data_IF_844689028226
#
_entry.id   IF_844689028226
#
_cell.length_a   1.000
_cell.length_b   1.000
_cell.length_c   1.000
_cell.angle_alpha   90.00
_cell.angle_beta   90.00
_cell.angle_gamma   90.00
#
_symmetry.space_group_name_H-M   'P 1'
#
loop_
_entity.id
_entity.type
_entity.pdbx_description
1 polymer ?
#
# COMPACT_ATOMS: atom_id res chain seq x y z
N UNK A 1 -2.64 4.64 -22.14
CA UNK A 1 -2.45 3.69 -20.50
C UNK A 1 -4.04 3.24 -20.53
N UNK A 2 -4.93 3.84 -20.58
CA UNK A 2 -6.37 2.92 -20.18
C UNK A 2 -6.79 2.42 -21.09
N UNK A 3 -7.00 2.52 -22.47
CA UNK A 3 -6.98 1.57 -23.68
C UNK A 3 -6.40 0.10 -23.27
N UNK A 4 -5.03 0.23 -22.76
CA UNK A 4 -4.08 -1.14 -22.70
C UNK A 4 -5.08 -1.70 -21.02
N UNK A 5 -5.25 -0.88 -20.29
CA UNK A 5 -5.77 -1.60 -18.92
C UNK A 5 -6.93 -1.86 -19.26
N UNK A 6 -8.05 -1.52 -19.89
CA UNK A 6 -9.46 -2.12 -20.20
C UNK A 6 -9.51 -3.08 -20.82
N UNK A 7 -7.85 -3.40 -21.86
CA UNK A 7 -8.08 -4.67 -22.50
C UNK A 7 -7.47 -6.21 -21.56
N UNK A 8 -6.74 -5.72 -20.79
CA UNK A 8 -6.66 -7.11 -19.98
C UNK A 8 -7.45 -7.46 -18.85
N UNK A 9 -7.97 -8.86 -18.86
CA UNK A 9 -8.24 -9.37 -18.12
C UNK A 9 -8.37 -9.36 -16.77
N UNK A 10 -6.75 -9.41 -16.26
CA UNK A 10 -6.77 -9.92 -15.11
C UNK A 10 -5.50 -8.57 -14.53
N UNK A 11 -5.58 -7.74 -13.44
CA UNK A 11 -4.76 -6.67 -12.68
C UNK A 11 -4.78 -7.13 -11.35
N UNK A 12 -3.64 -6.34 -10.74
CA UNK A 12 -3.48 -6.68 -9.03
C UNK A 12 -3.58 -5.03 -8.74
N UNK A 13 -3.75 -4.61 -7.68
CA UNK A 13 -4.07 -3.43 -7.50
C UNK A 13 -2.73 -3.69 -6.07
N UNK A 14 -2.00 -2.39 -6.01
CA UNK A 14 -1.26 -1.82 -4.79
C UNK A 14 -1.82 -0.90 -4.29
N UNK A 15 -2.09 -0.78 -2.96
CA UNK A 15 -2.79 0.34 -2.63
C UNK A 15 -1.91 0.74 -0.67
N UNK A 16 -1.94 2.26 -0.50
CA UNK A 16 -1.23 2.64 0.54
C UNK A 16 -1.96 3.48 0.87
N UNK A 17 -1.65 3.66 2.29
CA UNK A 17 -2.20 5.18 2.66
C UNK A 17 -1.23 5.79 4.02
N UNK A 18 -1.10 6.90 3.15
CA UNK A 18 0.18 7.98 4.31
C UNK A 18 -0.21 9.64 4.25
N UNK A 19 0.39 9.62 5.41
CA UNK A 19 -0.30 11.07 5.90
C UNK A 19 1.04 11.92 5.56
N UNK A 20 1.19 13.49 5.54
CA UNK A 20 1.74 14.13 5.10
C UNK A 20 2.47 14.83 6.44
N UNK A 21 3.30 15.90 6.43
CA UNK A 21 3.68 16.46 7.55
C UNK A 21 2.85 17.73 8.34
N UNK A 22 1.50 17.80 7.39
CA UNK A 22 0.61 18.64 7.84
C UNK A 22 -0.73 17.66 8.17
N UNK A 23 -0.53 16.39 8.74
CA UNK A 23 -1.30 15.21 8.98
C UNK A 23 -2.27 15.27 8.43
N UNK A 24 -2.30 15.97 6.77
CA UNK A 24 -3.50 15.44 5.74
C UNK A 24 -3.14 13.84 5.15
N UNK A 25 -4.32 12.99 4.80
CA UNK A 25 -4.11 11.54 4.64
C UNK A 25 -4.23 11.40 2.83
N UNK A 26 -3.51 10.67 2.01
CA UNK A 26 -3.37 10.28 1.27
C UNK A 26 -3.42 8.94 0.83
N UNK A 27 -4.58 8.46 0.06
CA UNK A 27 -5.02 7.19 -0.59
C UNK A 27 -3.77 6.80 -2.27
N UNK A 28 -3.26 6.06 -2.12
CA UNK A 28 -2.26 6.02 -3.40
C UNK A 28 -3.44 4.40 -3.35
N UNK A 29 -3.68 4.23 -5.51
CA UNK A 29 -3.95 3.43 -5.82
C UNK A 29 -2.84 3.21 -7.48
N UNK A 30 -2.34 1.79 -7.43
CA UNK A 30 -1.44 1.99 -8.82
C UNK A 30 -2.24 0.05 -8.93
N UNK A 31 -2.09 -0.18 -10.56
CA UNK A 31 -2.09 -0.97 -11.11
C UNK A 31 -1.57 -1.97 -11.67
N UNK A 32 -1.47 -3.04 -11.49
CA UNK A 32 0.10 -4.18 -11.78
C UNK A 32 -0.28 -4.90 -13.03
N UNK A 33 -0.20 -4.87 -14.14
CA UNK A 33 -0.77 -6.04 -15.36
C UNK A 33 0.20 -6.15 -16.31
N UNK A 34 -0.16 -7.40 -17.13
CA UNK A 34 1.07 -7.79 -18.21
C UNK A 34 0.10 -7.83 -19.16
N UNK A 35 0.88 -7.82 -20.53
CA UNK A 35 0.34 -7.68 -21.86
C UNK A 35 1.87 -8.18 -22.48
N UNK A 36 1.45 -9.48 -23.18
CA UNK A 36 2.37 -10.66 -23.76
C UNK A 36 3.32 -10.91 -22.82
N UNK A 37 4.69 -10.29 -23.18
CA UNK A 37 5.71 -10.56 -22.33
C UNK A 37 6.18 -9.43 -21.30
N UNK A 38 5.41 -8.15 -21.79
CA UNK A 38 5.82 -6.75 -21.12
C UNK A 38 5.02 -6.61 -19.61
N UNK A 39 5.42 -5.96 -18.40
CA UNK A 39 4.87 -6.06 -17.49
C UNK A 39 5.00 -4.49 -17.42
N UNK A 40 3.52 -3.98 -17.14
CA UNK A 40 3.08 -2.49 -16.88
C UNK A 40 2.67 -1.87 -15.44
N UNK A 41 2.87 -0.66 -14.72
CA UNK A 41 2.54 -0.01 -13.56
C UNK A 41 2.41 0.79 -13.96
N UNK A 42 0.55 1.40 -13.35
CA UNK A 42 0.51 2.57 -13.69
C UNK A 42 -0.48 3.11 -12.61
N UNK A 43 -0.11 4.54 -12.18
CA UNK A 43 -0.65 5.06 -10.82
C UNK A 43 -2.44 5.08 -11.50
N UNK A 44 -3.32 4.86 -10.65
CA UNK A 44 -4.49 5.19 -11.14
C UNK A 44 -5.11 6.24 -10.46
N UNK A 45 -4.46 6.99 -9.25
CA UNK A 45 -4.82 8.17 -8.82
C UNK A 45 -4.11 7.60 -7.39
N UNK A 46 -4.10 9.33 -6.62
CA UNK A 46 -3.69 9.59 -5.19
C UNK A 46 -5.12 10.76 -4.59
N UNK A 47 -5.85 10.28 -3.82
CA UNK A 47 -6.52 10.91 -3.17
C UNK A 47 -6.58 11.17 -2.29
N UNK A 48 -6.77 12.11 -1.76
CA UNK A 48 -7.23 12.99 -0.12
C UNK A 48 -8.15 12.51 0.32
N UNK A 49 -7.83 11.92 1.82
CA UNK A 49 -8.88 11.15 2.46
C UNK A 49 -9.33 12.81 3.38
N UNK A 50 -10.52 13.49 3.34
CA UNK A 50 -11.31 14.62 4.19
C UNK A 50 -11.97 13.92 5.47
N UNK A 51 -12.04 12.15 5.66
CA UNK A 51 -12.98 11.66 6.49
C UNK A 51 -12.01 10.44 6.79
N UNK A 52 -13.06 10.25 8.32
CA UNK A 52 -11.91 8.84 9.26
C UNK A 52 -11.61 7.91 8.16
N UNK A 53 -10.91 7.36 8.39
CA UNK A 53 -10.18 6.06 7.07
C UNK A 53 -11.05 4.94 7.46
N UNK A 54 -12.38 4.94 6.97
CA UNK A 54 -13.15 4.00 7.65
C UNK A 54 -13.09 2.80 6.58
N UNK A 55 -13.18 1.62 6.86
CA UNK A 55 -13.39 0.53 5.78
C UNK A 55 -14.02 0.78 4.44
N UNK A 56 -15.55 1.33 5.08
CA UNK A 56 -16.77 1.86 3.95
C UNK A 56 -16.10 2.73 3.33
N UNK A 57 -15.16 3.77 3.83
CA UNK A 57 -15.16 4.82 2.88
C UNK A 57 -13.89 4.26 1.98
N UNK A 58 -12.58 3.95 2.51
CA UNK A 58 -11.77 3.22 1.57
C UNK A 58 -12.50 2.13 0.44
N UNK A 59 -13.20 1.68 0.67
CA UNK A 59 -13.91 0.59 0.01
C UNK A 59 -14.22 1.38 -1.45
N UNK A 60 -15.22 2.26 -0.95
CA UNK A 60 -16.00 3.24 -1.80
C UNK A 60 -14.99 4.13 -2.89
N UNK A 61 -13.76 4.53 -2.24
CA UNK A 61 -12.75 5.08 -3.07
C UNK A 61 -11.93 4.42 -4.11
N UNK A 62 -11.78 2.88 -3.67
CA UNK A 62 -10.88 2.13 -4.62
C UNK A 62 -11.81 1.93 -5.53
N UNK A 63 -13.26 1.46 -5.30
CA UNK A 63 -14.35 0.98 -6.23
C UNK A 63 -14.75 1.97 -7.34
N UNK A 64 -14.85 3.49 -7.13
CA UNK A 64 -14.47 4.68 -7.68
C UNK A 64 -13.33 4.69 -8.73
N UNK A 65 -12.02 4.41 -7.70
CA UNK A 65 -11.16 4.61 -9.35
C UNK A 65 -11.64 3.65 -10.24
N UNK A 66 -11.64 2.58 -10.00
CA UNK A 66 -12.29 1.41 -10.90
C UNK A 66 -12.80 1.57 -12.27
N UNK A 67 -14.19 2.73 -11.65
CA UNK A 67 -15.27 3.02 -12.77
C UNK A 67 -14.24 4.62 -13.30
N UNK A 68 -13.49 5.11 -13.00
CA UNK A 68 -12.95 6.21 -13.78
C UNK A 68 -11.73 5.51 -14.31
N UNK A 69 -11.65 4.49 -14.11
CA UNK A 69 -10.63 3.81 -15.17
C UNK A 69 -11.12 3.24 -16.01
N UNK A 70 -12.54 2.79 -16.22
CA UNK A 70 -13.45 2.01 -16.82
C UNK A 70 -13.21 0.75 -16.82
N UNK A 71 -13.10 0.37 -15.68
CA UNK A 71 -13.06 -0.85 -15.38
C UNK A 71 -13.60 -1.60 -14.62
N UNK A 72 -14.23 -3.36 -14.51
CA UNK A 72 -14.78 -3.61 -13.26
C UNK A 72 -14.07 -4.22 -12.12
N UNK A 73 -14.31 -4.15 -11.43
CA UNK A 73 -13.65 -4.88 -10.14
C UNK A 73 -13.49 -6.14 -10.17
N UNK A 74 -14.30 -6.98 -10.70
CA UNK A 74 -14.12 -8.05 -11.21
C UNK A 74 -12.56 -8.53 -11.87
N UNK A 75 -12.15 -8.16 -12.33
CA UNK A 75 -10.78 -7.88 -13.02
C UNK A 75 -9.43 -7.53 -11.85
N UNK A 76 -9.80 -7.49 -10.82
CA UNK A 76 -8.85 -7.11 -9.74
C UNK A 76 -8.49 -8.48 -9.61
N UNK A 77 -7.69 -9.35 -9.82
CA UNK A 77 -7.58 -10.54 -9.58
C UNK A 77 -7.12 -10.83 -7.63
N UNK A 78 -5.94 -9.16 -7.20
CA UNK A 78 -5.73 -9.26 -5.94
C UNK A 78 -5.41 -7.24 -5.81
N UNK A 79 -5.45 -7.54 -4.52
CA UNK A 79 -4.45 -6.08 -4.22
C UNK A 79 -3.79 -6.46 -2.57
N UNK A 80 -2.56 -5.50 -3.11
CA UNK A 80 -1.94 -5.66 -1.97
C UNK A 80 -2.07 -4.20 -1.24
N UNK A 81 -1.94 -4.46 0.10
CA UNK A 81 -1.79 -3.31 1.50
C UNK A 81 -0.42 -3.80 2.48
N UNK A 82 -0.62 -2.72 3.22
CA UNK A 82 -0.19 -2.42 4.42
C UNK A 82 -0.30 -3.27 5.67
N UNK A 83 -1.42 -4.10 5.29
CA UNK A 83 -2.46 -4.84 6.11
C UNK A 83 -3.30 -4.21 7.84
N UNK A 84 -2.96 -2.73 7.23
CA UNK A 84 -4.14 -1.98 8.49
C UNK A 84 -5.42 -2.64 8.80
N UNK A 85 -5.98 -2.94 9.62
CA UNK A 85 -7.11 -3.47 9.85
C UNK A 85 -8.25 -3.17 8.54
N UNK A 86 -8.50 -1.64 8.60
CA UNK A 86 -9.52 -0.80 7.62
C UNK A 86 -9.81 -0.95 6.07
N UNK A 87 -7.98 -1.18 5.79
CA UNK A 87 -7.42 -1.78 4.19
C UNK A 87 -7.73 -2.76 3.85
N UNK A 88 -7.25 -3.77 5.08
CA UNK A 88 -7.43 -5.15 4.88
C UNK A 88 -9.29 -5.34 4.37
N UNK A 89 -10.29 -4.82 5.47
CA UNK A 89 -11.76 -4.61 5.34
C UNK A 89 -12.55 -4.06 4.21
N UNK A 90 -11.50 -3.04 3.65
CA UNK A 90 -11.85 -1.92 2.36
C UNK A 90 -11.75 -2.71 1.19
N UNK A 91 -10.62 -3.63 1.45
CA UNK A 91 -10.88 -4.99 -0.07
C UNK A 91 -11.24 -5.78 0.24
N UNK A 92 -12.23 -6.69 1.41
CA UNK A 92 -12.73 -7.25 1.25
C UNK A 92 -14.00 -6.50 0.50
N UNK A 93 -14.94 -5.66 1.22
CA UNK A 93 -16.09 -4.86 0.91
C UNK A 93 -15.86 -4.64 -0.59
N UNK A 94 -14.74 -4.19 -1.46
CA UNK A 94 -14.99 -3.71 -2.55
C UNK A 94 -14.59 -4.74 -3.99
N UNK A 95 -13.63 -5.79 -3.26
CA UNK A 95 -13.26 -6.73 -3.94
C UNK A 95 -13.71 -8.91 -3.66
N UNK A 96 -13.72 -8.41 -2.45
CA UNK A 96 -14.26 -9.90 -1.80
C UNK A 96 -13.00 -10.21 -1.13
N UNK A 97 -13.24 -11.44 0.09
CA UNK A 97 -12.80 -11.51 0.98
C UNK A 97 -11.36 -12.10 0.80
N UNK A 98 -10.99 -13.05 -0.54
CA UNK A 98 -10.17 -13.53 -0.35
C UNK A 98 -8.94 -12.85 -1.79
N UNK A 99 -9.23 -11.61 -2.14
CA UNK A 99 -8.12 -10.32 -3.18
C UNK A 99 -7.15 -9.79 -2.03
N UNK A 100 -7.04 -10.20 -0.86
CA UNK A 100 -6.15 -9.04 0.05
C UNK A 100 -4.93 -10.11 -0.10
N UNK A 101 -4.10 -9.20 -0.27
CA UNK A 101 -2.27 -9.41 -0.19
C UNK A 101 -1.90 -8.61 0.24
N UNK A 102 -1.47 -9.36 2.42
CA UNK A 102 -0.13 -8.44 2.68
C UNK A 102 0.93 -8.09 2.27
N UNK A 103 1.21 -6.63 2.65
CA UNK A 103 2.58 -5.67 1.72
C UNK A 103 3.63 -7.01 2.39
N UNK A 104 4.38 -7.60 1.52
CA UNK A 104 5.70 -7.92 1.92
C UNK A 104 6.83 -7.25 3.11
N UNK A 105 7.18 -5.75 2.60
CA UNK A 105 8.09 -4.96 2.87
C UNK A 105 7.27 -4.71 4.15
N UNK A 106 6.12 -4.43 4.47
CA UNK A 106 5.14 -3.93 6.13
C UNK A 106 5.43 -5.41 6.72
N UNK A 107 5.65 -6.57 6.39
CA UNK A 107 5.37 -7.46 7.08
C UNK A 107 6.75 -7.88 7.60
N UNK A 108 8.20 -7.34 6.82
CA UNK A 108 9.66 -7.20 6.66
C UNK A 108 9.60 -6.19 8.34
N UNK A 109 9.16 -5.29 8.15
CA UNK A 109 9.47 -4.12 8.79
C UNK A 109 9.06 -4.86 10.46
N UNK A 110 7.78 -5.08 10.12
CA UNK A 110 7.01 -5.54 11.74
C UNK A 110 7.66 -6.67 12.29
N UNK A 111 8.30 -7.39 11.67
CA UNK A 111 9.66 -8.32 12.58
C UNK A 111 10.56 -7.71 12.51
N UNK A 112 11.26 -6.54 12.01
CA UNK A 112 12.03 -5.86 12.15
C UNK A 112 12.19 -5.36 13.79
N UNK A 113 10.60 -4.99 13.93
CA UNK A 113 10.44 -3.54 14.77
C UNK A 113 10.11 -5.06 16.37
N UNK A 114 9.35 -5.88 15.89
CA UNK A 114 9.51 -6.77 17.37
C UNK A 114 11.11 -7.19 17.62
N UNK A 115 11.70 -7.73 16.89
CA UNK A 115 13.39 -7.50 17.71
C UNK A 115 14.31 -6.53 17.84
N UNK A 116 13.58 -5.36 17.22
CA UNK A 116 14.22 -4.10 17.94
C UNK A 116 13.54 -4.14 19.57
N UNK A 117 12.87 -4.43 19.52
CA UNK A 117 11.80 -4.20 20.75
C UNK A 117 12.08 -4.84 21.81
N UNK A 118 13.21 -6.13 21.83
CA UNK A 118 14.31 -6.76 22.53
C UNK A 118 14.89 -5.77 23.57
N UNK A 119 14.75 -6.15 24.71
CA UNK A 119 15.29 -5.49 26.09
C UNK A 119 16.56 -5.11 25.76
N UNK A 120 17.22 -6.44 25.35
CA UNK A 120 18.94 -6.90 25.57
C UNK A 120 19.29 -5.58 24.17
N UNK A 121 18.85 -5.69 23.16
CA UNK A 121 18.85 -4.84 21.42
C UNK A 121 18.67 -3.68 22.13
N UNK A 122 17.94 -3.15 23.14
CA UNK A 122 17.46 -1.91 23.34
C UNK A 122 18.58 -1.11 23.80
N UNK A 123 19.64 -1.77 24.83
CA UNK A 123 20.74 -1.54 25.72
C UNK A 123 21.66 -0.83 24.38
N UNK A 124 21.89 -1.55 23.24
CA UNK A 124 22.75 -1.61 22.46
C UNK A 124 22.69 -0.38 21.24
N UNK A 125 21.25 -0.46 20.97
CA UNK A 125 20.78 0.43 19.74
C UNK A 125 21.40 2.00 19.92
N UNK A 126 21.04 2.65 21.03
CA UNK A 126 21.77 4.04 21.48
C UNK A 126 23.48 3.86 20.88
N UNK A 127 24.25 3.28 20.99
CA UNK A 127 25.63 3.05 21.21
C UNK A 127 26.01 3.09 19.52
N UNK A 128 24.88 1.76 18.88
CA UNK A 128 25.31 1.97 17.35
C UNK A 128 24.84 3.23 16.93
N UNK A 129 23.69 4.07 16.59
CA UNK A 129 23.54 5.41 16.55
C UNK A 129 24.08 6.51 16.56
N UNK A 130 25.17 6.23 17.70
CA UNK A 130 25.89 7.23 17.87
C UNK A 130 27.30 6.96 16.92
N UNK A 131 27.34 6.14 15.86
CA UNK A 131 28.70 5.83 14.88
C UNK A 131 28.59 7.23 13.92
N UNK A 132 29.15 7.58 13.64
CA UNK A 132 29.21 8.86 12.70
C UNK A 132 29.23 8.17 11.07
N UNK A 133 29.14 6.73 11.06
CA UNK A 133 29.07 5.90 9.64
C UNK A 133 27.68 5.47 9.37
N UNK A 134 26.87 5.54 10.21
CA UNK A 134 25.12 5.32 9.97
C UNK A 134 24.71 6.46 9.70
N UNK A 135 23.86 6.57 8.18
CA UNK A 135 23.10 7.23 7.91
C UNK A 135 22.00 7.35 8.89
N UNK A 136 21.45 8.54 9.20
CA UNK A 136 19.97 8.44 10.55
C UNK A 136 18.77 7.25 9.74
N UNK A 137 18.54 6.46 10.15
CA UNK A 137 17.40 5.89 9.87
C UNK A 137 16.36 6.59 10.87
N UNK A 138 16.28 7.96 10.37
CA UNK A 138 15.45 8.48 10.76
C UNK A 138 14.29 8.13 9.90
N UNK A 139 13.20 7.66 10.61
CA UNK A 139 11.46 7.11 9.99
C UNK A 139 11.84 7.15 8.22
N UNK A 140 11.51 5.78 7.46
CA UNK A 140 11.57 5.97 6.01
C UNK A 140 10.29 5.38 6.78
N UNK A 141 9.45 6.04 6.13
CA UNK A 141 7.61 6.15 6.33
C UNK A 141 7.21 4.44 5.86
N UNK A 142 7.10 3.52 6.21
CA UNK A 142 7.16 2.24 5.46
C UNK A 142 6.11 2.41 4.38
N UNK A 143 5.62 3.70 3.69
CA UNK A 143 4.70 3.77 3.22
C UNK A 143 5.64 4.12 1.67
N UNK A 144 6.64 4.19 1.93
CA UNK A 144 7.70 4.56 0.50
C UNK A 144 7.74 3.42 0.61
N UNK A 145 8.00 2.02 0.66
CA UNK A 145 8.62 1.15 -0.08
C UNK A 145 7.74 0.27 -0.88
N UNK A 146 5.90 0.68 -1.16
CA UNK A 146 5.33 0.08 -1.84
C UNK A 146 5.02 0.52 -2.93
N UNK A 147 5.48 1.45 -3.17
CA UNK A 147 5.13 2.70 -4.28
C UNK A 147 6.84 2.88 -5.48
N UNK A 148 7.50 2.37 -5.64
CA UNK A 148 8.68 2.25 -6.28
C UNK A 148 8.84 1.05 -6.96
#
# INVERSE_FOLDING_TARGET
MKNKLCSVENLTLTSDIWSDLQRRSYLGVTAHFGIGIEFHVVTLGVYHLDERHTSEYIAQTLTKTCEEWGFNTDKVTAVVTDNAANMVKAVEIAFGKKKHIPCFAHTLNLVTQHILAIPELQEILPKAKKSPSTPSLGAFPTSWIILR
#
